data_IF_274207878548
#
_entry.id   IF_274207878548
#
_cell.length_a   1.000
_cell.length_b   1.000
_cell.length_c   1.000
_cell.angle_alpha   90.00
_cell.angle_beta   90.00
_cell.angle_gamma   90.00
#
_symmetry.space_group_name_H-M   'P 1'
#
loop_
_entity.id
_entity.type
_entity.pdbx_description
1 polymer ?
#
# COMPACT_ATOMS: atom_id res chain seq x y z
N UNK A 1 10.02 3.69 -56.70
CA UNK A 1 8.57 3.35 -56.32
C UNK A 1 7.66 3.50 -55.52
N UNK A 2 7.21 4.12 -55.00
CA UNK A 2 6.39 4.37 -53.87
C UNK A 2 5.25 4.06 -53.37
N UNK A 3 5.97 3.02 -52.23
CA UNK A 3 4.85 2.48 -51.51
C UNK A 3 4.28 3.17 -50.57
N UNK A 4 2.75 3.94 -51.08
CA UNK A 4 1.94 4.46 -50.15
C UNK A 4 1.80 3.64 -49.14
N UNK A 5 1.79 3.67 -47.98
CA UNK A 5 0.91 3.06 -46.36
C UNK A 5 -0.54 3.67 -46.67
N UNK A 6 -1.48 3.06 -46.51
CA UNK A 6 -2.41 2.91 -46.45
C UNK A 6 -2.85 3.75 -44.73
N UNK A 7 -3.42 4.98 -44.94
CA UNK A 7 -3.35 5.59 -43.69
C UNK A 7 -4.98 5.26 -43.30
N UNK A 8 -5.66 4.47 -43.53
CA UNK A 8 -7.34 4.54 -43.28
C UNK A 8 -7.85 3.63 -42.59
N UNK A 9 -7.23 2.56 -41.58
CA UNK A 9 -7.56 2.18 -40.42
C UNK A 9 -8.02 2.36 -39.21
N UNK A 10 -9.52 2.96 -39.25
CA UNK A 10 -9.94 3.55 -37.50
C UNK A 10 -9.10 3.05 -36.56
N UNK A 11 -8.77 3.43 -35.86
CA UNK A 11 -7.98 3.15 -34.57
C UNK A 11 -9.73 2.65 -34.11
N UNK A 12 -9.38 1.37 -33.78
CA UNK A 12 -10.43 0.72 -33.09
C UNK A 12 -9.99 1.46 -31.41
N UNK A 13 -11.09 2.28 -31.18
CA UNK A 13 -11.22 2.62 -29.37
C UNK A 13 -10.94 2.15 -28.54
N UNK A 14 -9.59 1.70 -27.92
CA UNK A 14 -9.98 0.88 -26.64
C UNK A 14 -11.04 1.06 -25.88
N UNK A 15 -11.77 -0.21 -25.56
CA UNK A 15 -13.36 -0.19 -25.07
C UNK A 15 -12.88 0.42 -23.77
N UNK A 16 -13.94 1.38 -23.54
CA UNK A 16 -14.08 2.52 -22.10
C UNK A 16 -14.33 1.00 -20.83
N UNK A 17 -12.93 0.98 -20.04
CA UNK A 17 -13.06 0.13 -18.72
C UNK A 17 -14.83 -0.06 -17.67
N UNK A 18 -15.25 -1.07 -17.56
CA UNK A 18 -16.32 -0.89 -16.57
C UNK A 18 -16.31 -0.38 -15.84
N UNK A 19 -15.24 -0.12 -14.94
CA UNK A 19 -14.31 0.27 -13.54
C UNK A 19 -13.50 0.46 -14.00
N UNK A 20 -12.75 1.27 -13.04
CA UNK A 20 -11.40 2.05 -13.30
C UNK A 20 -10.94 2.71 -12.10
N UNK A 21 -9.74 1.92 -11.55
CA UNK A 21 -8.58 2.95 -10.61
C UNK A 21 -7.78 3.62 -11.65
N UNK A 22 -7.46 4.72 -11.42
CA UNK A 22 -7.13 5.65 -11.95
C UNK A 22 -5.84 6.24 -11.15
N UNK A 23 -4.58 5.48 -11.61
CA UNK A 23 -3.29 5.85 -10.42
C UNK A 23 -2.59 6.90 -10.95
N UNK A 24 -2.17 8.19 -10.31
CA UNK A 24 -1.54 9.60 -10.52
C UNK A 24 0.00 9.27 -9.78
N UNK A 25 0.93 8.80 -11.00
CA UNK A 25 2.17 8.40 -10.78
C UNK A 25 2.87 9.85 -10.77
N UNK A 26 2.22 10.89 -10.47
CA UNK A 26 2.86 12.14 -10.24
C UNK A 26 2.62 12.26 -8.63
N UNK A 27 1.63 12.00 -8.24
CA UNK A 27 1.24 12.13 -6.66
C UNK A 27 2.02 11.17 -6.24
N UNK A 28 2.76 9.95 -6.93
CA UNK A 28 3.18 8.83 -5.84
C UNK A 28 4.86 9.62 -5.41
N UNK A 29 4.99 10.27 -6.71
CA UNK A 29 6.57 10.94 -7.12
C UNK A 29 6.91 12.47 -5.50
N UNK A 30 6.00 12.74 -6.18
CA UNK A 30 5.56 13.76 -5.33
C UNK A 30 5.47 13.78 -3.68
N UNK A 31 4.63 12.95 -3.09
CA UNK A 31 4.92 12.31 -1.90
C UNK A 31 5.79 11.81 -1.47
N UNK A 32 6.24 11.22 -2.53
CA UNK A 32 7.98 10.51 -1.96
C UNK A 32 8.79 11.64 -1.40
N UNK A 33 8.99 12.59 -2.67
CA UNK A 33 9.62 13.88 -2.30
C UNK A 33 9.64 14.55 -1.44
N UNK A 34 7.90 14.81 -0.87
CA UNK A 34 7.89 15.17 0.84
C UNK A 34 8.13 14.44 1.36
N UNK A 35 8.17 13.14 1.59
CA UNK A 35 8.25 12.34 2.94
C UNK A 35 9.60 12.43 3.14
N UNK A 36 10.96 12.27 1.95
CA UNK A 36 11.85 12.54 1.94
C UNK A 36 12.57 14.01 2.62
N UNK A 37 11.92 14.96 2.37
CA UNK A 37 12.38 16.19 2.70
C UNK A 37 12.03 16.44 3.94
N UNK A 38 10.87 15.95 4.72
CA UNK A 38 10.24 15.53 6.00
C UNK A 38 11.09 14.92 6.75
N UNK A 39 11.59 13.70 6.55
CA UNK A 39 12.68 12.69 7.14
C UNK A 39 14.40 13.37 7.10
N UNK A 40 14.07 15.10 6.54
CA UNK A 40 15.82 15.54 6.15
C UNK A 40 16.53 15.10 5.91
N UNK A 41 16.62 14.59 4.30
CA UNK A 41 17.43 13.81 3.47
C UNK A 41 17.44 12.37 4.04
N UNK A 42 17.11 11.62 5.07
CA UNK A 42 17.69 10.41 5.67
C UNK A 42 17.33 9.41 4.12
N UNK A 43 17.83 8.38 3.81
CA UNK A 43 17.01 7.09 3.01
C UNK A 43 15.97 6.95 3.62
N UNK A 44 14.99 6.60 2.11
CA UNK A 44 13.52 6.48 2.21
C UNK A 44 13.33 5.01 1.90
N UNK A 45 12.71 3.96 2.30
CA UNK A 45 12.63 2.69 1.78
C UNK A 45 10.90 2.94 1.33
N UNK A 46 10.90 3.12 0.53
CA UNK A 46 9.19 3.07 -0.55
C UNK A 46 8.86 1.82 -0.37
N UNK A 47 7.75 1.19 0.76
CA UNK A 47 6.96 0.36 0.65
C UNK A 47 6.02 -0.31 -0.34
N UNK A 48 6.30 -0.88 -1.27
CA UNK A 48 5.09 -1.51 -2.32
C UNK A 48 4.32 -2.81 -2.18
N UNK A 49 4.23 -3.80 -1.16
CA UNK A 49 4.13 -4.69 -1.24
C UNK A 49 2.43 -4.26 -1.37
N UNK A 50 1.90 -5.71 -1.94
CA UNK A 50 0.25 -5.95 -1.58
C UNK A 50 0.38 -5.43 -3.32
N UNK A 51 0.91 -5.45 -4.25
CA UNK A 51 0.30 -5.02 -5.43
C UNK A 51 0.69 -3.20 -5.34
N UNK A 52 1.53 -2.71 -5.04
CA UNK A 52 1.56 -0.80 -4.41
C UNK A 52 0.11 -0.49 -4.16
N UNK A 53 0.01 -1.52 -2.73
CA UNK A 53 -1.39 -1.33 -2.11
C UNK A 53 -2.37 -1.45 -3.11
N UNK A 54 -2.15 -1.45 -4.15
CA UNK A 54 -3.43 -1.98 -5.15
C UNK A 54 -3.19 -0.58 -6.40
N UNK A 55 -2.46 -0.09 -5.70
CA UNK A 55 -1.63 1.33 -6.82
C UNK A 55 -1.39 0.46 -8.20
N UNK A 56 -0.57 -0.61 -8.04
CA UNK A 56 0.31 -1.45 -9.23
C UNK A 56 1.38 -1.78 -8.87
N UNK A 57 2.33 -2.58 -8.43
CA UNK A 57 3.51 -3.17 -8.13
C UNK A 57 5.06 -2.29 -8.80
N UNK A 58 5.13 -2.54 -10.39
CA UNK A 58 6.18 -1.80 -10.83
C UNK A 58 5.83 -0.24 -10.98
N UNK A 59 4.86 0.04 -11.70
CA UNK A 59 4.86 1.51 -11.78
C UNK A 59 4.53 2.67 -10.61
N UNK A 60 4.05 2.02 -9.35
CA UNK A 60 4.48 2.68 -8.07
C UNK A 60 5.45 2.67 -7.65
N UNK A 61 6.44 1.62 -7.74
CA UNK A 61 8.21 1.62 -7.53
C UNK A 61 8.63 2.07 -8.50
N UNK A 62 8.36 2.56 -9.72
CA UNK A 62 9.26 3.55 -10.69
C UNK A 62 8.56 4.89 -9.92
N UNK A 63 7.50 5.57 -9.44
CA UNK A 63 7.34 6.51 -9.67
C UNK A 63 7.79 6.53 -8.15
N UNK A 64 7.88 5.62 -7.32
CA UNK A 64 8.70 6.46 -6.06
C UNK A 64 10.10 6.46 -6.11
N UNK A 65 10.77 5.43 -7.16
CA UNK A 65 12.40 5.56 -7.62
C UNK A 65 12.38 7.12 -8.28
N UNK A 66 11.84 7.57 -8.65
CA UNK A 66 11.35 9.25 -9.59
C UNK A 66 11.49 9.91 -8.25
N UNK A 67 10.87 9.97 -7.42
CA UNK A 67 10.74 10.95 -6.03
C UNK A 67 11.44 10.64 -4.94
N UNK A 68 12.30 9.83 -5.50
CA UNK A 68 14.12 9.82 -4.55
C UNK A 68 13.72 8.80 -3.59
N UNK A 69 13.05 7.68 -3.62
CA UNK A 69 13.38 6.33 -2.72
C UNK A 69 14.73 5.84 -3.12
N UNK A 70 15.41 5.40 -2.13
CA UNK A 70 16.65 5.08 -2.34
C UNK A 70 16.39 3.30 -2.33
N UNK A 71 15.99 3.12 -1.53
CA UNK A 71 14.68 1.61 -1.07
C UNK A 71 13.31 1.07 -1.65
N UNK A 72 13.54 -0.13 -2.04
CA UNK A 72 12.08 -0.76 -2.31
C UNK A 72 11.60 -1.23 -1.27
N UNK A 73 11.08 -1.02 -0.59
CA UNK A 73 10.22 -2.62 0.49
C UNK A 73 8.93 -3.33 -0.14
N UNK A 74 9.68 -4.71 -0.08
CA UNK A 74 8.16 -5.71 -0.58
C UNK A 74 8.01 -6.77 0.81
N UNK A 75 7.01 -7.50 0.97
CA UNK A 75 6.53 -8.94 1.33
C UNK A 75 6.92 -9.63 1.08
N UNK A 76 6.37 -10.53 -0.03
CA UNK A 76 6.82 -11.75 -0.45
C UNK A 76 8.33 -11.74 -1.31
N UNK A 77 8.72 -12.90 -1.95
CA UNK A 77 9.80 -12.62 -2.95
C UNK A 77 9.05 -12.85 -4.18
N UNK A 78 7.76 -13.03 -4.77
CA UNK A 78 7.03 -12.85 -5.93
C UNK A 78 7.18 -11.72 -6.22
N UNK A 79 6.85 -10.89 -5.16
CA UNK A 79 6.89 -9.25 -5.63
C UNK A 79 8.24 -8.46 -5.97
N UNK A 80 9.65 -8.71 -5.15
CA UNK A 80 11.51 -8.54 -5.57
C UNK A 80 11.48 -9.17 -6.67
N UNK A 81 11.26 -10.46 -7.08
CA UNK A 81 11.01 -10.85 -8.58
C UNK A 81 10.28 -10.10 -9.81
N UNK A 82 9.13 -9.90 -9.55
CA UNK A 82 8.29 -8.99 -10.60
C UNK A 82 8.97 -7.96 -10.61
N UNK A 83 9.52 -7.35 -9.49
CA UNK A 83 10.25 -5.62 -9.96
C UNK A 83 11.29 -6.01 -10.36
N UNK A 84 12.29 -7.21 -10.04
CA UNK A 84 13.55 -7.05 -10.60
C UNK A 84 13.51 -7.58 -12.68
N UNK A 85 12.10 -8.41 -12.94
CA UNK A 85 11.91 -8.94 -14.23
C UNK A 85 11.69 -7.46 -14.68
N UNK A 86 10.63 -6.59 -14.32
CA UNK A 86 10.30 -5.15 -14.54
C UNK A 86 11.85 -4.16 -14.74
N UNK A 87 12.86 -4.43 -14.55
CA UNK A 87 13.98 -3.93 -14.67
C UNK A 87 14.61 -3.13 -13.26
N UNK A 88 13.97 -2.86 -12.10
CA UNK A 88 14.08 -2.60 -10.95
C UNK A 88 15.64 -2.69 -10.67
N UNK A 89 16.66 -2.07 -10.24
CA UNK A 89 18.11 -2.48 -10.40
C UNK A 89 18.55 -1.91 -8.84
N UNK A 90 17.67 -1.07 -8.55
CA UNK A 90 18.01 -1.09 -7.30
C UNK A 90 18.16 -1.60 -5.51
N UNK A 91 18.46 -0.67 -4.95
CA UNK A 91 18.60 -1.44 -3.27
C UNK A 91 16.85 -1.84 -2.80
N UNK A 92 16.72 -3.18 -2.38
CA UNK A 92 15.65 -3.33 -2.19
C UNK A 92 15.49 -4.62 -1.34
N UNK A 93 14.82 -4.28 -0.29
CA UNK A 93 14.22 -5.20 0.76
C UNK A 93 13.33 -6.31 0.63
N UNK A 94 13.16 -7.83 0.60
CA UNK A 94 11.74 -8.55 1.21
C UNK A 94 11.93 -9.47 2.48
N UNK A 95 10.60 -9.30 3.39
CA UNK A 95 11.27 -9.80 5.08
C UNK A 95 9.88 -10.55 5.09
N UNK A 96 9.47 -11.48 4.04
CA UNK A 96 7.81 -12.69 4.63
C UNK A 96 8.24 -14.14 3.90
N UNK A 97 9.42 -14.77 4.09
CA UNK A 97 9.87 -15.64 3.42
C UNK A 97 9.81 -16.66 4.12
N UNK A 98 8.86 -17.98 3.58
CA UNK A 98 8.30 -18.92 4.93
C UNK A 98 9.54 -20.08 4.93
N UNK A 99 9.42 -20.80 5.92
CA UNK A 99 10.55 -21.73 6.34
C UNK A 99 10.38 -22.54 4.74
N UNK A 100 11.61 -23.07 3.93
CA UNK A 100 11.88 -24.03 3.11
C UNK A 100 11.43 -23.47 1.70
N UNK A 101 10.88 -21.99 1.89
CA UNK A 101 10.58 -21.33 0.16
C UNK A 101 12.24 -21.21 -0.24
N UNK A 102 12.68 -21.35 -1.62
CA UNK A 102 13.33 -21.13 -2.48
C UNK A 102 14.02 -19.40 -2.51
N UNK A 103 15.01 -19.00 -1.80
CA UNK A 103 15.08 -18.13 -1.63
C UNK A 103 16.66 -17.78 -2.47
N UNK A 104 17.01 -18.51 -3.57
CA UNK A 104 17.91 -18.33 -4.22
C UNK A 104 17.63 -17.48 -5.22
N UNK A 105 16.67 -17.72 -6.39
CA UNK A 105 16.48 -16.60 -6.90
C UNK A 105 16.64 -15.05 -6.59
N UNK A 106 16.37 -14.81 -5.08
CA UNK A 106 16.02 -13.76 -4.42
C UNK A 106 17.37 -13.32 -4.29
N UNK A 107 18.16 -14.38 -3.84
CA UNK A 107 19.35 -13.97 -3.30
C UNK A 107 20.38 -13.41 -5.06
N UNK A 108 20.70 -14.51 -5.60
CA UNK A 108 21.14 -14.32 -7.54
C UNK A 108 20.53 -13.29 -8.12
N UNK A 109 19.30 -12.53 -7.63
CA UNK A 109 18.95 -10.67 -8.34
C UNK A 109 19.63 -9.67 -7.44
N UNK A 110 20.22 -9.89 -5.91
CA UNK A 110 20.50 -8.76 -5.56
C UNK A 110 19.34 -8.37 -4.46
N UNK A 111 18.27 -9.03 -4.29
CA UNK A 111 17.29 -8.58 -3.12
C UNK A 111 17.86 -8.92 -1.63
N UNK A 112 18.15 -8.15 -0.95
CA UNK A 112 18.07 -7.73 0.72
C UNK A 112 17.02 -8.96 1.26
N UNK A 113 17.61 -10.13 2.01
CA UNK A 113 16.71 -10.62 2.67
C UNK A 113 16.38 -10.23 4.52
N UNK A 114 15.27 -10.37 4.85
CA UNK A 114 15.05 -10.40 6.40
C UNK A 114 15.13 -11.79 7.33
N UNK A 115 16.10 -12.01 7.84
CA UNK A 115 15.78 -12.77 8.97
C UNK A 115 15.49 -12.72 10.54
N UNK A 116 14.31 -13.25 11.05
CA UNK A 116 13.63 -13.05 12.08
C UNK A 116 13.73 -14.04 12.89
N UNK A 117 14.51 -15.06 12.60
CA UNK A 117 14.62 -16.21 13.05
C UNK A 117 15.77 -17.01 12.92
N UNK A 118 16.69 -17.43 13.97
CA UNK A 118 17.39 -18.47 13.72
C UNK A 118 17.49 -19.81 12.44
N UNK A 119 16.92 -20.06 12.44
CA UNK A 119 16.14 -21.25 11.21
C UNK A 119 15.97 -20.59 10.01
N UNK A 120 15.48 -19.33 10.11
CA UNK A 120 15.19 -18.77 8.95
C UNK A 120 17.03 -17.84 8.36
N UNK A 121 18.14 -17.52 9.45
CA UNK A 121 18.96 -17.25 9.27
C UNK A 121 20.15 -18.54 8.69
N UNK A 122 19.87 -19.40 9.33
CA UNK A 122 20.55 -21.02 9.05
C UNK A 122 20.20 -21.21 7.55
N UNK A 123 18.64 -21.39 6.79
CA UNK A 123 18.08 -21.48 5.18
C UNK A 123 18.63 -20.30 5.00
N UNK A 124 18.96 -18.83 5.00
CA UNK A 124 19.57 -18.04 4.35
C UNK A 124 21.22 -18.40 3.86
N UNK A 125 21.31 -18.48 4.86
CA UNK A 125 23.04 -19.32 4.90
C UNK A 125 23.28 -20.35 3.63
N UNK A 126 22.24 -21.52 4.03
CA UNK A 126 22.44 -22.42 3.27
C UNK A 126 22.23 -22.66 2.14
N UNK A 127 21.26 -21.11 1.28
CA UNK A 127 21.33 -20.62 0.21
C UNK A 127 22.24 -20.27 -0.66
N UNK A 128 22.74 -19.25 0.24
CA UNK A 128 24.16 -18.40 0.45
C UNK A 128 25.38 -19.61 -0.40
N UNK A 129 25.26 -20.27 0.14
CA UNK A 129 26.60 -21.06 0.47
C UNK A 129 26.77 -22.32 -1.05
N UNK A 130 24.89 -22.59 -1.33
CA UNK A 130 24.32 -23.42 -2.81
C UNK A 130 25.04 -22.26 -3.82
N UNK A 131 24.83 -21.35 -3.69
CA UNK A 131 25.25 -20.44 -4.93
C UNK A 131 26.52 -19.51 -4.85
N UNK A 132 27.45 -19.85 -3.73
CA UNK A 132 28.31 -19.60 -3.85
C UNK A 132 28.83 -17.99 -3.57
N UNK A 133 27.88 -17.25 -3.24
CA UNK A 133 27.32 -15.66 -3.01
C UNK A 133 27.23 -15.73 -1.37
N UNK A 134 27.07 -14.46 -1.41
CA UNK A 134 27.40 -13.75 -0.16
C UNK A 134 26.02 -13.25 -0.06
N UNK A 135 25.33 -13.64 1.29
CA UNK A 135 23.45 -12.59 1.61
C UNK A 135 23.74 -11.62 2.43
N UNK A 136 23.05 -10.92 1.79
CA UNK A 136 22.50 -9.47 2.12
C UNK A 136 21.57 -9.65 3.25
N UNK A 137 21.77 -9.68 5.02
CA UNK A 137 20.99 -9.97 5.70
C UNK A 137 20.64 -8.40 6.09
N UNK A 138 19.04 -8.22 6.27
CA UNK A 138 18.73 -6.99 7.21
C UNK A 138 17.84 -7.83 8.49
N UNK A 139 18.63 -7.87 9.63
CA UNK A 139 17.99 -8.74 10.77
C UNK A 139 16.79 -8.15 11.27
N UNK A 140 15.65 -8.73 11.53
CA UNK A 140 14.52 -8.61 12.74
C UNK A 140 14.09 -8.48 13.63
N UNK A 141 14.29 -7.47 14.21
CA UNK A 141 13.90 -8.09 16.04
C UNK A 141 12.52 -7.59 16.70
N UNK A 142 11.82 -8.13 17.22
CA UNK A 142 10.34 -7.75 17.43
C UNK A 142 10.71 -6.95 18.89
N UNK A 143 10.10 -6.21 18.96
CA UNK A 143 10.57 -4.91 20.10
C UNK A 143 9.39 -4.45 20.97
N UNK A 144 8.07 -5.85 20.54
CA UNK A 144 6.86 -5.73 21.53
C UNK A 144 5.94 -5.64 20.42
N UNK A 145 6.01 -5.70 19.05
CA UNK A 145 4.60 -5.63 17.93
C UNK A 145 3.87 -7.58 18.30
N UNK A 146 4.89 -8.57 18.63
CA UNK A 146 4.70 -9.67 18.78
C UNK A 146 4.30 -10.58 17.29
N UNK A 147 4.78 -10.02 16.35
CA UNK A 147 4.14 -10.48 15.04
C UNK A 147 5.45 -10.52 14.00
N UNK A 148 6.56 -10.60 14.06
CA UNK A 148 7.68 -11.18 13.08
C UNK A 148 8.73 -9.81 13.79
N UNK A 149 9.92 -11.11 14.02
CA UNK A 149 11.32 -10.42 14.67
C UNK A 149 11.91 -11.37 15.43
N UNK A 150 12.74 -11.42 15.85
CA UNK A 150 13.79 -12.28 16.61
C UNK A 150 12.97 -11.69 18.56
N UNK A 151 12.60 -12.79 19.28
CA UNK A 151 11.98 -12.43 20.16
C UNK A 151 13.93 -12.37 21.27
N UNK A 152 13.27 -10.83 22.49
CA UNK A 152 13.93 -10.62 22.96
C UNK A 152 15.47 -10.98 23.10
N UNK A 153 14.88 -12.41 23.85
CA UNK A 153 15.47 -13.52 24.62
C UNK A 153 16.18 -14.49 23.75
N UNK A 154 16.19 -14.00 22.64
CA UNK A 154 17.09 -15.05 21.51
C UNK A 154 18.02 -13.61 20.75
N UNK A 155 18.14 -12.60 20.92
CA UNK A 155 18.58 -11.60 20.35
C UNK A 155 20.00 -11.58 20.02
N UNK A 156 21.02 -12.23 21.62
CA UNK A 156 22.29 -12.32 21.53
C UNK A 156 23.08 -13.46 20.75
N UNK A 157 21.93 -14.36 21.27
CA UNK A 157 22.57 -15.73 19.96
C UNK A 157 22.35 -15.32 18.53
N UNK A 158 21.05 -14.94 17.99
CA UNK A 158 21.06 -14.19 16.30
C UNK A 158 22.21 -13.43 15.89
N UNK A 159 22.34 -12.46 16.52
CA UNK A 159 23.42 -11.36 16.59
C UNK A 159 25.00 -12.33 16.73
N UNK A 160 25.47 -13.27 17.22
CA UNK A 160 26.56 -14.04 17.14
C UNK A 160 26.63 -14.96 16.58
N UNK A 161 25.51 -15.44 16.11
CA UNK A 161 25.29 -16.05 14.80
C UNK A 161 25.62 -15.36 13.69
N UNK A 162 25.13 -14.49 13.34
CA UNK A 162 25.32 -13.85 12.22
C UNK A 162 26.68 -13.20 12.06
N UNK A 163 26.88 -12.85 13.11
CA UNK A 163 28.56 -12.26 13.74
C UNK A 163 29.26 -13.40 12.98
N UNK A 164 29.41 -14.57 13.01
CA UNK A 164 30.18 -15.72 12.59
C UNK A 164 30.00 -16.06 11.06
N UNK A 165 28.81 -16.07 10.69
CA UNK A 165 28.56 -15.91 8.90
C UNK A 165 29.20 -15.01 8.54
N UNK A 166 29.26 -13.62 9.45
CA UNK A 166 30.21 -12.71 8.43
C UNK A 166 31.84 -12.73 8.37
N UNK A 167 32.51 -13.40 9.62
CA UNK A 167 33.55 -13.81 9.43
C UNK A 167 33.63 -15.19 8.59
N UNK A 168 32.75 -15.63 8.32
CA UNK A 168 32.92 -16.95 7.14
C UNK A 168 33.04 -16.65 5.98
N UNK A 169 32.39 -15.28 5.77
CA UNK A 169 32.32 -14.66 4.57
C UNK A 169 31.29 -15.21 3.72
N UNK A 170 30.03 -15.74 4.40
CA UNK A 170 29.01 -16.24 3.85
C UNK A 170 27.48 -15.45 3.74
N UNK A 171 27.59 -13.94 4.93
CA UNK A 171 26.70 -13.14 5.08
C UNK A 171 27.56 -11.90 4.89
N UNK A 172 26.56 -10.94 4.62
CA UNK A 172 26.95 -9.52 5.12
C UNK A 172 25.63 -8.60 6.25
N UNK A 173 25.47 -8.37 7.33
CA UNK A 173 24.66 -8.25 8.22
C UNK A 173 24.16 -6.61 7.43
N UNK A 174 23.35 -5.75 6.46
CA UNK A 174 23.35 -4.46 5.98
C UNK A 174 22.67 -3.64 7.06
N UNK A 175 21.17 -4.41 7.97
CA UNK A 175 20.84 -3.58 8.44
C UNK A 175 20.31 -4.53 9.58
N UNK A 176 19.62 -3.25 10.50
CA UNK A 176 18.80 -4.00 11.69
C UNK A 176 17.66 -3.22 11.91
N UNK A 177 16.40 -3.63 12.08
CA UNK A 177 15.30 -3.50 11.64
C UNK A 177 13.80 -3.49 12.94
N UNK A 178 12.68 -3.27 13.64
CA UNK A 178 11.89 -3.56 14.20
C UNK A 178 10.97 -2.71 13.45
N UNK A 179 9.13 -2.95 13.92
CA UNK A 179 7.89 -2.21 13.22
C UNK A 179 7.10 -1.84 14.65
N UNK A 180 6.58 -0.46 14.55
CA UNK A 180 5.76 0.14 15.56
C UNK A 180 4.34 -0.55 15.37
N UNK A 181 4.08 -0.71 16.72
CA UNK A 181 2.36 -1.48 17.15
C UNK A 181 1.89 -0.09 17.48
N UNK A 182 2.03 0.62 17.65
CA UNK A 182 0.72 1.74 18.27
C UNK A 182 1.50 3.45 17.26
N UNK A 183 2.41 2.94 15.85
CA UNK A 183 2.96 4.43 15.22
C UNK A 183 1.94 5.29 15.40
N UNK A 184 0.60 5.17 14.60
CA UNK A 184 -0.37 5.88 14.87
C UNK A 184 -1.27 6.66 15.84
N UNK A 185 -0.72 5.85 16.81
CA UNK A 185 -1.25 6.94 18.65
C UNK A 185 0.03 7.17 19.10
N UNK A 186 0.08 8.69 19.33
CA UNK A 186 2.01 8.55 19.37
C UNK A 186 1.77 8.63 20.91
N UNK A 187 0.64 8.72 21.62
CA UNK A 187 0.72 9.12 23.01
C UNK A 187 0.85 7.51 23.82
N UNK A 188 0.51 6.57 22.66
CA UNK A 188 0.42 4.64 23.20
C UNK A 188 1.44 4.70 24.10
N UNK A 189 1.53 4.15 25.49
CA UNK A 189 2.60 3.57 26.34
C UNK A 189 4.01 2.82 25.92
N UNK A 190 3.24 1.73 25.08
CA UNK A 190 4.54 1.07 23.93
C UNK A 190 5.41 1.64 22.90
N UNK A 191 4.67 3.44 22.82
CA UNK A 191 5.72 3.85 22.00
C UNK A 191 7.23 3.88 22.21
N UNK A 192 7.05 4.94 23.29
CA UNK A 192 8.57 4.69 23.87
C UNK A 192 9.33 4.08 24.22
N UNK A 193 8.60 2.54 24.99
CA UNK A 193 8.92 1.61 25.10
C UNK A 193 9.81 0.94 24.09
N UNK A 194 8.92 0.52 22.48
CA UNK A 194 9.41 -0.08 21.56
C UNK A 194 10.99 0.70 21.01
N UNK A 195 11.11 2.14 20.68
CA UNK A 195 12.11 2.79 20.78
C UNK A 195 13.32 2.14 21.66
N UNK A 196 13.18 2.19 23.06
CA UNK A 196 13.76 2.31 23.94
C UNK A 196 14.98 0.65 23.71
N UNK A 197 14.03 -0.51 23.64
CA UNK A 197 14.27 -1.91 23.55
C UNK A 197 14.70 -1.93 21.91
N UNK A 198 14.44 -0.88 21.04
CA UNK A 198 14.99 -0.90 19.24
C UNK A 198 16.57 -0.36 19.48
N UNK A 199 16.73 0.45 20.52
CA UNK A 199 18.05 1.24 20.89
C UNK A 199 18.92 0.03 21.61
N UNK A 200 18.41 -0.72 22.88
CA UNK A 200 18.60 -2.09 23.24
C UNK A 200 19.65 -2.85 22.04
N UNK A 201 18.62 -3.15 21.46
CA UNK A 201 18.67 -4.14 20.26
C UNK A 201 20.25 -3.94 19.32
N UNK A 202 20.10 -2.83 19.08
CA UNK A 202 21.25 -1.92 18.29
C UNK A 202 22.54 -2.01 18.99
N UNK A 203 22.37 -1.67 19.91
CA UNK A 203 23.74 -1.85 20.81
C UNK A 203 24.07 -3.36 21.36
N UNK A 204 23.42 -4.10 21.27
CA UNK A 204 24.09 -5.67 21.78
C UNK A 204 24.09 -6.17 20.54
N UNK A 205 23.92 -6.26 19.24
CA UNK A 205 24.38 -6.13 17.63
C UNK A 205 25.38 -5.50 17.66
N UNK A 206 25.84 -4.25 18.30
CA UNK A 206 27.15 -3.63 18.39
C UNK A 206 28.12 -4.18 19.22
N UNK A 207 27.89 -5.13 20.31
CA UNK A 207 28.67 -5.25 21.27
C UNK A 207 29.01 -6.75 20.72
N UNK A 208 28.17 -7.62 19.72
CA UNK A 208 28.44 -8.49 18.94
C UNK A 208 29.17 -8.38 17.95
N UNK A 209 29.88 -6.89 17.95
CA UNK A 209 30.55 -7.00 16.51
C UNK A 209 29.87 -6.94 15.29
N UNK A 210 28.60 -6.44 14.96
CA UNK A 210 28.44 -6.40 14.04
C UNK A 210 28.30 -5.11 13.82
N UNK A 211 27.87 -4.41 12.48
CA UNK A 211 27.65 -2.71 11.99
C UNK A 211 27.07 -2.91 11.04
N UNK A 212 25.73 -2.90 11.33
CA UNK A 212 24.37 -2.98 10.51
C UNK A 212 24.25 -1.24 9.91
N UNK A 213 24.51 -1.30 9.07
CA UNK A 213 24.77 -0.09 8.13
C UNK A 213 23.40 0.74 7.94
N UNK A 214 22.34 0.00 8.16
CA UNK A 214 20.65 0.54 7.66
C UNK A 214 19.99 0.15 9.51
N UNK A 215 20.03 1.38 10.29
CA UNK A 215 19.03 1.17 11.07
C UNK A 215 17.32 1.99 10.76
N UNK A 216 16.49 1.21 11.09
CA UNK A 216 15.32 1.49 10.83
C UNK A 216 14.30 1.05 11.61
N UNK A 217 13.34 1.72 12.33
CA UNK A 217 11.71 1.71 12.75
C UNK A 217 11.10 2.36 12.48
N UNK A 218 10.80 3.80 12.03
CA UNK A 218 9.90 4.39 11.61
C UNK A 218 8.94 4.10 10.24
N UNK A 219 7.88 3.83 10.41
CA UNK A 219 6.60 3.35 9.48
C UNK A 219 6.19 4.78 9.13
N UNK A 220 5.04 4.81 8.06
CA UNK A 220 4.19 5.81 7.75
C UNK A 220 3.81 6.63 8.93
N UNK A 221 3.24 6.60 10.18
CA UNK A 221 2.90 7.07 10.88
C UNK A 221 3.76 7.83 12.05
N UNK A 222 4.97 7.05 12.34
CA UNK A 222 6.08 7.13 13.22
C UNK A 222 7.03 8.33 12.24
N UNK A 223 6.91 8.22 11.03
CA UNK A 223 7.69 9.38 10.58
C UNK A 223 7.19 10.88 10.76
N UNK A 224 5.69 10.82 11.18
CA UNK A 224 5.09 12.58 11.33
C UNK A 224 5.19 12.26 12.62
N UNK A 225 4.68 11.38 13.68
CA UNK A 225 4.27 11.28 15.24
C UNK A 225 5.97 11.55 16.08
N UNK A 226 6.97 10.38 15.56
CA UNK A 226 8.25 10.62 16.31
C UNK A 226 9.54 10.47 16.07
N UNK A 227 9.76 11.76 15.52
CA UNK A 227 11.33 11.81 15.12
C UNK A 227 12.31 11.34 15.22
N UNK A 228 12.50 11.40 16.73
CA UNK A 228 13.49 10.28 17.62
C UNK A 228 13.67 8.91 17.44
N UNK A 229 12.72 8.06 16.48
CA UNK A 229 12.74 6.89 16.20
C UNK A 229 13.00 6.38 14.40
N UNK A 230 13.36 7.74 13.83
CA UNK A 230 13.74 7.70 12.55
C UNK A 230 15.20 7.10 12.14
N UNK A 231 15.69 7.16 12.90
CA UNK A 231 17.38 6.58 12.60
C UNK A 231 17.92 6.48 11.53
N UNK A 232 18.69 5.48 10.75
CA UNK A 232 19.49 5.90 9.36
C UNK A 232 18.40 6.06 8.10
N UNK A 233 17.21 5.20 8.60
CA UNK A 233 16.14 5.26 6.95
C UNK A 233 14.75 4.96 7.71
N UNK A 234 14.08 5.84 6.88
CA UNK A 234 12.43 5.72 6.80
C UNK A 234 11.55 4.31 6.01
N UNK A 235 10.43 3.91 6.39
CA UNK A 235 9.44 3.13 5.61
C UNK A 235 8.34 3.26 5.05
N UNK A 236 8.16 4.56 4.75
CA UNK A 236 6.81 4.67 4.34
C UNK A 236 6.23 4.40 3.51
N UNK A 237 4.71 3.36 3.77
CA UNK A 237 4.19 2.27 2.71
C UNK A 237 2.63 3.95 1.95
N UNK A 238 1.91 3.31 3.09
CA UNK A 238 0.64 4.57 2.96
C UNK A 238 0.90 5.74 2.56
N UNK A 239 1.63 6.13 2.95
CA UNK A 239 1.79 8.09 2.98
C UNK A 239 2.51 7.82 1.65
N UNK A 240 2.94 6.94 1.18
CA UNK A 240 3.71 7.18 -0.54
C UNK A 240 2.63 7.48 -1.34
N UNK A 241 1.38 6.64 -1.18
CA UNK A 241 0.45 6.71 -1.97
C UNK A 241 -0.69 8.08 -1.90
N UNK A 242 -0.09 8.80 -0.75
CA UNK A 242 -1.32 10.21 -0.35
C UNK A 242 -2.10 10.10 0.65
N UNK A 243 -2.01 8.86 1.57
CA UNK A 243 -2.81 8.48 2.47
C UNK A 243 -2.36 8.91 4.06
N UNK A 244 -3.32 9.45 4.71
CA UNK A 244 -3.00 9.88 5.95
C UNK A 244 -2.91 8.12 6.47
N UNK A 245 -1.67 8.11 7.73
CA UNK A 245 -1.64 7.17 8.31
C UNK A 245 -1.94 7.45 9.89
N UNK A 246 -2.64 8.66 10.16
CA UNK A 246 -2.90 9.60 11.32
C UNK A 246 -4.44 10.07 10.85
N UNK A 247 -5.31 9.76 10.51
CA UNK A 247 -6.64 10.60 10.25
C UNK A 247 -7.03 11.05 11.14
N UNK A 248 -7.21 10.46 12.34
CA UNK A 248 -7.41 11.27 14.01
C UNK A 248 -6.76 12.54 13.66
N UNK A 249 -5.48 12.91 13.30
CA UNK A 249 -4.93 13.79 14.11
C UNK A 249 -4.68 15.01 12.59
N UNK A 250 -4.58 14.37 11.42
CA UNK A 250 -4.37 14.59 10.21
C UNK A 250 -5.11 14.85 9.29
N UNK A 251 -5.98 15.39 8.31
CA UNK A 251 -5.68 14.57 6.85
C UNK A 251 -4.53 14.79 5.90
N UNK A 252 -4.65 14.05 4.84
CA UNK A 252 -3.86 14.08 3.91
C UNK A 252 -2.95 15.11 3.43
N UNK A 253 -4.07 16.81 3.33
CA UNK A 253 -3.80 17.69 3.04
C UNK A 253 -2.87 18.18 3.75
N UNK A 254 -3.04 18.55 4.84
CA UNK A 254 -2.36 18.91 6.46
C UNK A 254 -0.83 18.01 6.00
N UNK A 255 -0.64 16.91 6.05
CA UNK A 255 0.64 16.24 5.79
C UNK A 255 0.91 16.77 4.42
N UNK A 256 0.73 17.50 3.73
CA UNK A 256 1.54 17.55 2.38
C UNK A 256 1.16 16.52 1.64
N UNK A 257 0.17 15.41 1.62
CA UNK A 257 0.10 14.70 0.32
C UNK A 257 -1.14 14.86 -0.20
N UNK A 258 -0.67 13.93 -1.23
CA UNK A 258 -2.24 14.20 -2.40
C UNK A 258 -2.43 12.37 -3.16
N UNK A 259 -3.70 12.31 -2.22
CA UNK A 259 -4.12 10.83 -2.79
C UNK A 259 -3.71 10.38 -4.13
N UNK A 260 -3.55 9.55 -4.38
CA UNK A 260 -2.94 9.04 -6.02
C UNK A 260 -4.08 7.93 -6.80
N UNK A 261 -4.75 7.53 -5.82
CA UNK A 261 -6.19 6.29 -6.54
C UNK A 261 -7.37 7.42 -6.69
N UNK A 262 -7.71 7.38 -8.00
CA UNK A 262 -9.32 7.30 -8.11
C UNK A 262 -9.82 6.38 -8.44
N UNK A 263 -11.17 6.15 -7.58
CA UNK A 263 -12.06 4.22 -8.42
C UNK A 263 -13.02 5.30 -8.66
N UNK A 264 -13.47 4.94 -10.19
CA UNK A 264 -14.69 4.98 -10.93
C UNK A 264 -15.01 4.21 -11.87
N UNK A 265 -16.08 4.57 -12.14
CA UNK A 265 -16.79 3.73 -13.07
C UNK A 265 -18.03 4.65 -13.64
N UNK A 266 -19.36 3.96 -14.38
CA UNK A 266 -20.45 4.35 -15.30
C UNK A 266 -21.61 3.85 -14.24
N UNK A 267 -22.72 4.57 -13.83
CA UNK A 267 -24.13 3.92 -13.83
C UNK A 267 -24.76 3.15 -14.80
N UNK A 268 -24.60 1.77 -14.52
CA UNK A 268 -25.52 0.60 -15.14
C UNK A 268 -26.92 1.05 -15.62
N UNK A 269 -27.49 1.37 -14.38
CA UNK A 269 -28.55 1.69 -14.77
C UNK A 269 -29.17 2.71 -13.85
N UNK A 270 -30.40 3.56 -14.46
CA UNK A 270 -30.96 4.40 -13.63
C UNK A 270 -32.15 4.58 -13.40
N UNK A 271 -33.73 4.15 -12.51
CA UNK A 271 -34.49 4.17 -12.72
C UNK A 271 -35.48 4.64 -11.53
N UNK A 272 -36.89 5.25 -12.01
CA UNK A 272 -37.75 6.08 -10.65
C UNK A 272 -38.32 4.73 -9.94
N UNK A 273 -38.09 5.12 -8.73
CA UNK A 273 -38.52 4.29 -7.67
C UNK A 273 -39.54 4.61 -6.53
N UNK A 274 -40.81 4.17 -6.77
CA UNK A 274 -42.13 4.87 -5.39
C UNK A 274 -41.88 4.70 -4.10
N UNK A 275 -42.21 5.90 -3.48
CA UNK A 275 -42.10 5.68 -1.84
C UNK A 275 -42.77 3.95 -1.62
N UNK A 276 -42.20 3.73 -0.20
CA UNK A 276 -42.23 2.62 0.18
C UNK A 276 -41.69 1.28 -0.32
N UNK A 277 -40.59 1.51 -1.02
CA UNK A 277 -40.14 -0.01 -1.78
C UNK A 277 -38.80 -0.03 -1.31
N UNK A 278 -38.74 -1.15 -1.11
CA UNK A 278 -37.09 -1.93 -0.50
C UNK A 278 -36.06 -1.41 -1.55
N UNK A 279 -34.67 -1.99 -1.15
CA UNK A 279 -33.97 -1.51 -2.15
C UNK A 279 -32.63 -2.59 -1.36
N UNK A 280 -32.02 -3.27 -2.57
CA UNK A 280 -31.63 -4.27 -2.32
C UNK A 280 -32.04 -6.00 -1.13
N UNK A 281 -30.90 -6.34 -0.99
CA UNK A 281 -30.92 -7.67 -0.16
C UNK A 281 -31.69 -7.65 0.76
N UNK A 282 -32.51 -8.04 1.79
CA UNK A 282 -33.24 -7.93 2.94
C UNK A 282 -33.94 -6.90 3.01
N UNK A 283 -33.84 -5.95 1.73
CA UNK A 283 -34.80 -4.37 1.96
C UNK A 283 -34.38 -3.29 3.45
N UNK A 284 -32.87 -3.74 3.49
CA UNK A 284 -32.17 -2.69 4.62
C UNK A 284 -32.34 -1.81 4.56
N UNK A 285 -32.93 -0.71 3.40
CA UNK A 285 -33.48 0.40 3.20
C UNK A 285 -35.00 0.19 2.47
N UNK A 286 -35.69 1.09 2.96
CA UNK A 286 -37.17 1.53 2.10
C UNK A 286 -37.23 3.08 1.44
N UNK A 287 -37.78 2.98 0.58
CA UNK A 287 -37.25 4.49 -0.25
C UNK A 287 -38.88 5.24 0.45
N UNK A 288 -38.57 6.53 1.24
CA UNK A 288 -39.21 7.26 2.14
C UNK A 288 -40.11 8.91 1.24
N UNK A 289 -39.67 7.87 0.38
CA UNK A 289 -40.19 8.70 -0.86
C UNK A 289 -40.50 8.51 -2.30
N UNK A 290 -41.08 8.77 -3.51
CA UNK A 290 -40.98 8.86 -4.43
C UNK A 290 -39.49 9.19 -4.95
N UNK A 291 -38.48 8.46 -5.59
CA UNK A 291 -36.64 9.01 -6.10
C UNK A 291 -36.62 8.02 -7.23
N UNK A 292 -35.16 8.65 -7.56
CA UNK A 292 -34.66 7.56 -8.65
C UNK A 292 -33.43 6.76 -8.29
N UNK A 293 -33.39 5.76 -8.72
CA UNK A 293 -32.36 4.98 -7.62
C UNK A 293 -31.00 4.70 -9.19
N UNK A 294 -29.87 5.29 -8.73
CA UNK A 294 -28.74 4.46 -9.85
C UNK A 294 -28.05 3.07 -9.03
N UNK A 295 -27.59 2.23 -10.30
CA UNK A 295 -26.92 1.18 -10.27
C UNK A 295 -25.45 1.38 -10.54
N UNK A 296 -24.91 1.06 -9.65
CA UNK A 296 -23.40 1.28 -9.07
C UNK A 296 -22.86 -0.04 -9.92
N UNK A 297 -21.86 -0.70 -11.21
CA UNK A 297 -21.88 -1.96 -11.18
C UNK A 297 -20.03 -2.68 -10.46
N UNK A 298 -19.88 -2.22 -9.65
CA UNK A 298 -19.29 -2.70 -8.74
C UNK A 298 -19.53 -3.28 -7.18
N UNK A 299 -19.07 -4.16 -6.78
CA UNK A 299 -19.37 -5.30 -5.71
C UNK A 299 -18.21 -5.59 -4.79
N UNK A 300 -18.74 -6.15 -3.53
CA UNK A 300 -17.66 -6.51 -2.84
C UNK A 300 -16.53 -8.03 -3.46
N UNK A 301 -16.62 -8.38 -4.64
CA UNK A 301 -15.92 -9.19 -5.34
C UNK A 301 -15.40 -8.48 -5.71
N UNK A 302 -15.48 -7.02 -6.33
CA UNK A 302 -14.54 -6.12 -6.70
C UNK A 302 -13.76 -4.85 -5.73
N UNK A 303 -14.34 -5.49 -4.51
CA UNK A 303 -13.25 -4.77 -3.73
C UNK A 303 -14.21 -3.84 -2.63
N UNK A 304 -15.24 -3.44 -3.01
CA UNK A 304 -16.18 -2.75 -2.29
C UNK A 304 -17.00 -3.41 -0.64
N UNK A 305 -16.52 -2.67 0.34
CA UNK A 305 -16.54 -3.16 1.74
C UNK A 305 -18.40 -3.42 1.53
N UNK A 306 -18.82 -4.87 1.58
CA UNK A 306 -19.85 -5.09 2.41
C UNK A 306 -20.40 -4.30 3.25
N UNK A 307 -19.55 -3.89 4.46
CA UNK A 307 -19.88 -3.32 5.18
C UNK A 307 -20.20 -1.57 5.90
N UNK A 308 -19.61 -1.32 4.57
CA UNK A 308 -20.20 0.34 4.29
C UNK A 308 -21.90 0.47 3.72
N UNK A 309 -22.68 -0.53 3.61
CA UNK A 309 -23.78 -0.97 3.31
C UNK A 309 -24.23 0.28 3.99
N UNK A 310 -25.30 0.97 3.04
CA UNK A 310 -26.22 2.34 4.34
C UNK A 310 -25.50 3.34 4.41
N UNK A 311 -24.05 3.58 5.10
CA UNK A 311 -22.60 4.05 5.14
C UNK A 311 -22.11 5.04 4.45
N UNK A 312 -21.77 4.43 3.09
CA UNK A 312 -21.15 5.16 2.44
C UNK A 312 -21.34 6.35 1.40
N UNK A 313 -20.96 7.32 0.74
CA UNK A 313 -21.35 8.16 -0.32
C UNK A 313 -20.58 7.82 -1.69
N UNK A 314 -20.94 7.70 -2.87
CA UNK A 314 -20.52 8.37 -4.01
C UNK A 314 -20.70 9.55 -4.43
N UNK A 315 -19.76 9.80 -5.55
CA UNK A 315 -20.45 11.17 -6.43
C UNK A 315 -20.44 11.09 -7.36
N UNK A 316 -21.65 11.48 -8.11
CA UNK A 316 -22.20 11.64 -9.16
C UNK A 316 -22.89 13.21 -9.60
N UNK A 317 -22.87 13.03 -10.67
CA UNK A 317 -22.54 14.59 -11.18
C UNK A 317 -22.61 15.94 -10.47
N UNK A 318 -21.93 15.84 -9.55
CA UNK A 318 -21.56 17.27 -8.62
C UNK A 318 -21.87 17.19 -7.28
N UNK A 319 -22.14 15.85 -7.09
CA UNK A 319 -23.16 15.74 -5.41
C UNK A 319 -22.49 14.59 -4.91
N UNK A 320 -22.27 14.63 -3.94
CA UNK A 320 -22.55 13.45 -2.78
C UNK A 320 -23.96 12.65 -2.67
N UNK A 321 -24.07 11.28 -3.07
CA UNK A 321 -25.43 10.54 -3.29
C UNK A 321 -24.84 9.09 -2.31
N UNK A 322 -26.09 9.00 -1.62
CA UNK A 322 -25.91 7.99 -0.37
C UNK A 322 -25.90 6.63 -1.10
N UNK A 323 -25.23 5.35 -0.45
CA UNK A 323 -25.03 3.78 -1.04
C UNK A 323 -26.59 3.51 -0.13
N UNK A 324 -27.56 3.11 -0.58
CA UNK A 324 -28.70 2.51 -0.45
C UNK A 324 -29.13 1.26 -0.27
N UNK A 325 -29.33 0.44 0.70
CA UNK A 325 -29.51 -0.98 1.03
C UNK A 325 -28.08 -1.88 0.67
N UNK A 326 -27.98 -2.99 1.01
CA UNK A 326 -27.03 -3.68 0.70
C UNK A 326 -25.96 -3.87 -0.57
N UNK A 327 -24.34 -3.41 -0.41
CA UNK A 327 -23.74 -4.07 -1.36
C UNK A 327 -23.77 -5.18 -1.72
N UNK A 328 -23.81 -5.50 -2.61
CA UNK A 328 -23.78 -7.48 -3.52
C UNK A 328 -22.41 -7.60 -3.96
N UNK A 329 -22.06 -8.82 -4.31
CA UNK A 329 -21.31 -9.04 -4.99
C UNK A 329 -20.54 -8.45 -6.20
N UNK A 330 -21.39 -7.84 -6.96
CA UNK A 330 -21.00 -7.39 -8.25
C UNK A 330 -21.87 -5.58 -8.49
N UNK A 331 -22.57 -5.42 -7.73
CA UNK A 331 -23.14 -4.14 -7.47
C UNK A 331 -23.64 -3.65 -6.38
N UNK A 332 -23.99 -2.54 -6.44
CA UNK A 332 -24.44 -1.60 -5.52
C UNK A 332 -25.33 -0.41 -5.78
N UNK A 333 -26.94 -0.13 -5.10
CA UNK A 333 -27.61 0.51 -5.47
C UNK A 333 -27.31 2.21 -4.73
N UNK A 334 -27.45 3.43 -5.51
CA UNK A 334 -27.13 4.72 -4.60
C UNK A 334 -28.12 5.53 -4.89
N UNK A 335 -29.13 6.44 -4.04
CA UNK A 335 -30.02 7.13 -4.39
C UNK A 335 -29.80 8.94 -4.70
N UNK A 336 -29.84 8.61 -5.69
CA UNK A 336 -29.59 9.80 -7.19
C UNK A 336 -31.14 11.16 -6.30
N UNK A 337 -32.00 11.31 -5.74
CA UNK A 337 -33.15 11.95 -5.80
C UNK A 337 -34.17 12.32 -6.77
N UNK A 338 -35.66 12.52 -6.11
CA UNK A 338 -36.13 12.95 -7.00
C UNK A 338 -36.55 13.99 -8.67
N UNK A 339 -35.65 14.78 -8.24
CA UNK A 339 -35.24 15.63 -9.15
C UNK A 339 -33.97 15.78 -10.06
N UNK A 340 -33.61 14.11 -9.90
CA UNK A 340 -32.20 14.10 -10.60
C UNK A 340 -32.47 13.89 -12.20
N UNK A 341 -31.42 14.61 -12.89
CA UNK A 341 -31.89 14.71 -14.23
C UNK A 341 -30.68 13.23 -14.61
N UNK A 342 -29.70 12.54 -14.02
CA UNK A 342 -28.76 11.95 -14.11
C UNK A 342 -29.35 10.77 -15.11
N UNK A 343 -28.61 10.11 -15.98
CA UNK A 343 -28.85 9.01 -16.91
C UNK A 343 -27.99 8.01 -16.93
N UNK A 344 -28.11 6.26 -17.12
CA UNK A 344 -27.42 6.05 -17.28
C UNK A 344 -25.81 5.91 -18.11
N UNK A 345 -24.43 5.56 -17.91
CA UNK A 345 -23.59 6.34 -18.61
C UNK A 345 -23.10 7.34 -18.03
N UNK A 346 -23.67 8.27 -16.61
CA UNK A 346 -22.89 8.57 -15.85
C UNK A 346 -21.74 8.57 -15.10
N UNK A 347 -21.19 8.95 -15.12
CA UNK A 347 -19.61 9.20 -14.23
C UNK A 347 -19.94 9.03 -12.87
N UNK A 348 -19.48 8.24 -11.89
CA UNK A 348 -19.85 7.58 -10.59
C UNK A 348 -17.99 7.40 -9.95
N UNK A 349 -17.73 8.51 -9.32
CA UNK A 349 -16.38 8.32 -8.41
C UNK A 349 -16.74 8.29 -6.95
N UNK A 350 -16.14 6.47 -6.57
CA UNK A 350 -16.45 5.82 -5.81
C UNK A 350 -15.69 6.63 -4.34
N UNK A 351 -14.11 6.73 -4.61
CA UNK A 351 -13.61 7.55 -4.04
C UNK A 351 -12.58 7.65 -4.96
N UNK A 352 -11.85 9.24 -4.68
CA UNK A 352 -10.89 9.84 -4.73
C UNK A 352 -10.08 10.89 -3.83
N UNK A 353 -9.55 12.13 -4.52
CA UNK A 353 -8.22 12.86 -3.76
C UNK A 353 -9.05 13.77 -2.80
N UNK A 354 -10.83 13.45 -3.24
CA UNK A 354 -11.53 15.01 -2.36
C UNK A 354 -11.07 16.15 -2.78
N UNK A 355 -10.99 16.77 -3.87
CA UNK A 355 -10.36 17.77 -4.12
C UNK A 355 -11.59 18.74 -4.50
N UNK A 356 -12.72 17.78 -5.83
CA UNK A 356 -13.92 18.37 -6.18
C UNK A 356 -15.41 18.09 -4.79
N UNK A 357 -15.07 17.46 -3.45
CA UNK A 357 -15.92 17.23 -2.73
C UNK A 357 -16.07 15.58 -2.94
N UNK A 358 -15.43 14.79 -3.63
CA UNK A 358 -16.00 13.92 -3.95
C UNK A 358 -15.48 12.65 -2.14
N UNK A 359 -16.22 11.65 -2.20
CA UNK A 359 -15.58 10.74 -0.83
C UNK A 359 -14.21 10.38 -1.23
N UNK A 360 -13.46 10.27 -0.31
CA UNK A 360 -12.18 9.91 -0.40
C UNK A 360 -11.38 8.32 0.34
N UNK A 361 -10.70 7.34 0.23
CA UNK A 361 -10.62 6.47 0.60
C UNK A 361 -11.12 6.73 2.16
N UNK A 362 -10.24 7.26 2.91
CA UNK A 362 -10.74 7.57 4.45
C UNK A 362 -12.17 7.49 4.51
N UNK A 363 -13.07 8.59 4.00
CA UNK A 363 -14.31 8.38 4.13
C UNK A 363 -15.29 6.92 3.99
N UNK A 364 -14.23 6.16 2.97
CA UNK A 364 -14.97 4.55 2.91
C UNK A 364 -14.63 3.86 3.91
N UNK A 365 -13.15 4.13 4.43
CA UNK A 365 -12.57 3.24 5.75
C UNK A 365 -13.93 3.39 6.58
N UNK A 366 -14.34 5.03 7.33
CA UNK A 366 -14.87 5.12 8.32
C UNK A 366 -16.27 4.78 8.02
N UNK A 367 -17.00 4.74 7.13
CA UNK A 367 -18.30 3.87 6.44
C UNK A 367 -18.36 2.29 7.03
N UNK A 368 -17.25 1.68 6.75
CA UNK A 368 -17.11 0.62 6.80
C UNK A 368 -16.50 -0.08 7.91
N UNK A 369 -16.43 0.90 8.65
CA UNK A 369 -15.46 1.00 10.13
C UNK A 369 -13.99 0.24 9.90
N UNK A 370 -13.38 0.46 9.54
CA UNK A 370 -11.91 0.30 8.97
C UNK A 370 -10.90 1.33 9.09
N UNK A 371 -9.43 0.94 8.23
CA UNK A 371 -8.57 1.79 7.83
C UNK A 371 -8.43 2.20 6.50
N UNK A 372 -7.93 3.07 5.92
CA UNK A 372 -7.72 3.45 4.47
C UNK A 372 -7.14 2.51 3.77
N UNK A 373 -5.95 1.86 4.43
CA UNK A 373 -4.78 0.65 4.02
C UNK A 373 -6.04 -0.30 3.21
N UNK A 374 -7.08 -1.08 3.93
CA UNK A 374 -7.53 -2.07 3.45
C UNK A 374 -8.36 -1.53 2.69
N UNK A 375 -9.24 -0.29 2.21
CA UNK A 375 -9.85 0.38 1.21
C UNK A 375 -8.94 0.25 -0.06
N UNK A 376 -7.78 0.42 -0.43
CA UNK A 376 -6.91 0.33 -1.59
C UNK A 376 -6.09 -0.91 -1.59
N UNK A 377 -6.28 -1.31 -0.66
CA UNK A 377 -5.05 -2.77 -1.26
C UNK A 377 -5.96 -3.83 -1.96
N UNK A 378 -7.60 -3.51 -1.39
CA UNK A 378 -8.52 -4.64 -1.97
C UNK A 378 -9.32 -4.67 -3.07
N UNK A 379 -8.65 -3.82 -4.35
CA UNK A 379 -9.18 -3.67 -5.40
C UNK A 379 -9.09 -4.99 -6.32
N UNK A 380 -10.02 -5.64 -6.25
CA UNK A 380 -9.92 -6.82 -7.05
C UNK A 380 -9.71 -6.63 -8.76
N UNK A 381 -9.17 -8.05 -9.06
CA UNK A 381 -8.50 -8.01 -10.56
C UNK A 381 -9.95 -8.02 -11.63
N UNK A 382 -11.02 -7.44 -11.47
CA UNK A 382 -11.83 -6.49 -12.92
C UNK A 382 -12.02 -5.22 -12.64
N UNK A 383 -11.21 -4.84 -12.18
CA UNK A 383 -10.94 -3.16 -12.30
C UNK A 383 -9.72 -3.32 -12.86
N UNK A 384 -10.09 -2.52 -13.74
CA UNK A 384 -8.56 -1.90 -14.73
C UNK A 384 -7.91 -1.11 -14.16
N UNK A 385 -6.41 -0.68 -14.14
CA UNK A 385 -5.61 -0.13 -13.76
C UNK A 385 -5.09 0.82 -14.85
N UNK A 386 -5.59 1.82 -14.97
CA UNK A 386 -4.74 3.32 -15.66
C UNK A 386 -3.53 4.03 -14.84
N UNK A 387 -3.02 4.47 -15.84
CA UNK A 387 -1.88 5.37 -15.05
C UNK A 387 -1.53 6.64 -15.44
N UNK A 388 -1.29 7.58 -14.80
CA UNK A 388 -1.48 8.85 -15.50
C UNK A 388 -0.22 9.40 -14.75
N UNK A 389 -0.01 10.92 -15.45
CA UNK A 389 1.25 11.94 -14.89
C UNK A 389 2.75 11.45 -14.68
N UNK A 390 3.66 10.29 -15.41
CA UNK A 390 4.53 10.24 -15.28
C UNK A 390 4.50 10.21 -17.06
N UNK A 391 5.10 11.30 -17.24
CA UNK A 391 5.58 11.11 -19.05
C UNK A 391 6.35 9.83 -19.75
N UNK A 392 5.98 9.51 -20.20
CA UNK A 392 6.71 8.54 -21.21
C UNK A 392 7.69 9.22 -22.19
#
# INVERSE_FOLDING_TARGET
MTTLRDSSRPRVSEPTPRAEAVVDLRAIRDNVATLRARAEGRPLMAVVKADGYGHGLVEAAAAARAGGAEWIGVAVLEEAMALRAAGDTGPMLSWLAVPGEDVTPAIAAGVELSAYSRSQLAELLGAARSLGQVVHLQLKVDTGLNRGGIAEVEWRELFADARAAERAGEAAVTGLWSHMACGDEPDHHSVPEQIKRFAQAVALAEDAGLRPGLRHLANSPTLFTQPGAWWDMVRPGLSIYGLSPIPDQATAGELGLTPALTLRTSLALVKPVPAGQGVSYGHTHVTQRDTVLGLVPLGYADGIPRHASNAAEVWVAGRRRPVVGRVCMDQFMVDLGPETTVRAGAEVVVFGAGRSGEPTAQDWADAAGTISYEIVSRLGGRITRTFVGLDS
#
